data_IF_449252955469
#
_entry.id   IF_449252955469
#
_cell.length_a   1.000
_cell.length_b   1.000
_cell.length_c   1.000
_cell.angle_alpha   90.00
_cell.angle_beta   90.00
_cell.angle_gamma   90.00
#
_symmetry.space_group_name_H-M   'P 1'
#
loop_
_entity.id
_entity.type
_entity.pdbx_description
1 polymer ?
#
# COMPACT_ATOMS: atom_id res chain seq x y z
N UNK A 1 -3.77 14.78 15.10
CA UNK A 1 -3.58 13.97 13.71
C UNK A 1 -3.56 14.66 12.34
N UNK A 2 -2.53 14.35 11.47
CA UNK A 2 -2.39 15.59 10.34
C UNK A 2 -3.11 14.11 9.57
N UNK A 3 -4.44 14.67 8.63
CA UNK A 3 -5.03 13.82 8.24
C UNK A 3 -4.66 14.10 6.01
N UNK A 4 -4.69 13.29 5.59
CA UNK A 4 -4.81 13.94 3.86
C UNK A 4 -6.09 13.36 2.97
N UNK A 5 -6.49 14.29 2.20
CA UNK A 5 -7.52 13.81 1.23
C UNK A 5 -7.75 12.65 0.35
N UNK A 6 -7.85 11.91 0.51
CA UNK A 6 -7.97 10.86 -0.68
C UNK A 6 -8.07 11.66 -2.13
N UNK A 7 -6.93 11.28 -2.90
CA UNK A 7 -5.82 11.68 -3.96
C UNK A 7 -5.07 12.78 -3.70
N UNK A 8 -5.03 12.66 -2.82
CA UNK A 8 -3.78 13.96 -2.09
C UNK A 8 -2.19 12.99 -1.41
N UNK A 9 -2.83 12.07 -1.31
CA UNK A 9 -1.46 10.98 -0.13
C UNK A 9 -0.56 10.02 -0.89
N UNK A 10 -0.94 10.35 -2.71
CA UNK A 10 -0.35 9.99 -3.61
C UNK A 10 0.03 10.55 -4.65
N UNK A 11 1.35 10.11 -5.08
CA UNK A 11 1.43 11.14 -6.32
C UNK A 11 0.49 11.00 -7.66
N UNK A 12 0.24 10.45 -7.90
CA UNK A 12 -0.95 9.43 -9.20
C UNK A 12 -2.46 10.31 -8.61
N UNK A 13 -2.42 11.13 -7.83
CA UNK A 13 -3.56 11.64 -7.67
C UNK A 13 -5.18 11.02 -7.98
N UNK A 14 -5.67 11.31 -8.65
CA UNK A 14 -7.32 10.43 -8.57
C UNK A 14 -6.41 9.12 -9.09
N UNK A 15 -5.91 8.50 -10.14
CA UNK A 15 -5.21 7.55 -10.19
C UNK A 15 -4.61 6.89 -8.94
N UNK A 16 -4.22 7.35 -8.08
CA UNK A 16 -3.64 6.59 -7.23
C UNK A 16 -4.74 5.78 -6.13
N UNK A 17 -3.89 4.71 -5.82
CA UNK A 17 -4.78 3.65 -4.63
C UNK A 17 -5.21 4.12 -3.07
N UNK A 18 -4.90 5.24 -2.93
CA UNK A 18 -5.62 6.21 -1.85
C UNK A 18 -7.17 6.63 -2.41
N UNK A 19 -7.48 7.62 -3.67
CA UNK A 19 -8.66 7.48 -4.41
C UNK A 19 -9.17 6.17 -4.59
N UNK A 20 -8.55 5.48 -4.93
CA UNK A 20 -9.49 3.86 -5.62
C UNK A 20 -10.33 3.20 -4.29
N UNK A 21 -8.92 2.68 -3.33
CA UNK A 21 -9.44 2.02 -2.30
C UNK A 21 -10.44 3.12 -1.61
N UNK A 22 -10.68 4.59 -1.51
CA UNK A 22 -11.95 5.23 -0.67
C UNK A 22 -12.93 5.39 -1.51
N UNK A 23 -12.89 5.37 -2.48
CA UNK A 23 -14.10 5.56 -3.50
C UNK A 23 -15.08 4.07 -4.49
N UNK A 24 -14.06 2.99 -4.52
CA UNK A 24 -13.81 1.89 -5.59
C UNK A 24 -14.16 0.53 -4.47
N UNK A 25 -12.95 0.98 -3.09
CA UNK A 25 -13.14 -0.35 -2.39
C UNK A 25 -11.83 -1.22 -3.29
N UNK A 26 -11.27 -0.71 -4.19
CA UNK A 26 -10.29 -1.68 -4.93
C UNK A 26 -8.78 -1.15 -5.03
N UNK A 27 -8.05 -2.24 -5.16
CA UNK A 27 -6.58 -1.51 -6.03
C UNK A 27 -6.60 -1.01 -7.48
N UNK A 28 -6.14 -0.64 -7.65
CA UNK A 28 -6.19 0.07 -9.39
C UNK A 28 -5.26 -1.29 -10.05
N UNK A 29 -5.69 -1.33 -11.48
CA UNK A 29 -5.33 -2.80 -12.19
C UNK A 29 -3.48 -2.66 -12.10
N UNK A 30 -2.92 -1.84 -11.97
CA UNK A 30 -1.52 -1.57 -11.67
C UNK A 30 -0.86 -2.22 -10.27
N UNK A 31 -1.66 -2.98 -9.43
CA UNK A 31 -1.00 -3.60 -8.51
C UNK A 31 -0.61 -4.85 -8.99
N UNK A 32 0.56 -5.51 -8.76
CA UNK A 32 0.52 -7.02 -8.72
C UNK A 32 0.83 -7.66 -7.12
N UNK A 33 0.00 -9.04 -6.91
CA UNK A 33 0.72 -9.87 -5.92
C UNK A 33 1.74 -10.39 -5.03
N UNK A 34 2.34 -10.31 -4.57
CA UNK A 34 3.68 -11.15 -3.92
C UNK A 34 3.78 -12.52 -4.52
N UNK A 35 2.54 -12.96 -4.56
CA UNK A 35 2.71 -14.54 -4.88
C UNK A 35 2.51 -14.71 -6.45
N UNK A 36 2.36 -13.71 -7.47
CA UNK A 36 2.28 -13.57 -8.88
C UNK A 36 3.81 -12.80 -8.67
N UNK A 37 4.08 -11.95 -8.36
CA UNK A 37 5.75 -11.37 -8.44
C UNK A 37 6.57 -12.40 -7.96
N UNK A 38 6.53 -13.32 -6.93
CA UNK A 38 7.09 -14.58 -7.32
C UNK A 38 7.47 -15.35 -8.04
N UNK A 39 6.32 -16.05 -8.38
CA UNK A 39 6.17 -16.85 -9.63
C UNK A 39 6.90 -16.32 -10.92
N UNK A 40 7.06 -14.80 -10.98
CA UNK A 40 7.86 -14.47 -11.84
C UNK A 40 8.91 -14.61 -11.86
N UNK A 41 9.75 -15.28 -10.45
CA UNK A 41 10.52 -15.17 -10.58
C UNK A 41 11.73 -13.95 -9.40
N UNK A 42 10.65 -13.23 -9.23
CA UNK A 42 11.41 -12.30 -8.01
C UNK A 42 11.76 -12.64 -6.57
N UNK A 43 12.67 -12.30 -6.38
CA UNK A 43 13.34 -12.31 -4.93
C UNK A 43 13.15 -11.30 -3.96
N UNK A 44 13.26 -11.39 -2.89
CA UNK A 44 13.14 -10.38 -1.98
C UNK A 44 14.64 -9.53 -1.95
N UNK A 45 14.42 -7.97 -2.47
CA UNK A 45 15.39 -7.39 -2.49
C UNK A 45 16.22 -7.05 -3.73
N UNK A 46 15.74 -7.94 -4.84
CA UNK A 46 15.26 -7.68 -6.00
C UNK A 46 14.54 -6.33 -6.34
N UNK A 47 14.83 -5.78 -7.73
CA UNK A 47 13.81 -4.61 -8.09
C UNK A 47 12.20 -5.18 -8.64
N UNK A 48 11.23 -5.02 -8.05
CA UNK A 48 9.85 -5.73 -8.74
C UNK A 48 9.54 -5.27 -10.54
N UNK A 49 10.13 -3.75 -10.51
CA UNK A 49 9.53 -3.58 -12.11
C UNK A 49 10.53 -4.44 -13.15
N UNK A 50 11.83 -5.17 -12.96
CA UNK A 50 12.26 -6.08 -13.83
C UNK A 50 11.94 -7.49 -14.17
N UNK A 51 10.42 -7.50 -13.38
CA UNK A 51 9.82 -8.66 -13.68
C UNK A 51 8.59 -8.65 -13.74
N UNK A 52 8.38 -7.07 -13.35
CA UNK A 52 6.43 -6.70 -13.95
C UNK A 52 7.05 -5.14 -13.86
N UNK A 53 6.75 -4.70 -15.29
CA UNK A 53 7.28 -3.55 -15.21
C UNK A 53 6.06 -2.95 -15.18
N UNK A 54 5.62 -1.36 -14.62
CA UNK A 54 5.13 -0.86 -14.46
C UNK A 54 4.34 -0.93 -13.52
N UNK A 55 4.23 -2.16 -12.58
CA UNK A 55 3.59 -2.53 -11.31
C UNK A 55 4.23 -2.19 -10.09
N UNK A 56 3.13 -1.79 -8.86
CA UNK A 56 3.33 -1.65 -7.88
C UNK A 56 2.94 -2.88 -7.03
N UNK A 57 3.58 -3.68 -5.89
CA UNK A 57 3.55 -4.50 -5.69
C UNK A 57 2.36 -4.62 -3.69
N UNK A 58 1.59 -5.24 -3.92
CA UNK A 58 0.49 -5.44 -2.73
C UNK A 58 0.94 -6.85 -2.16
N UNK A 59 1.57 -6.61 -0.70
CA UNK A 59 1.96 -7.59 0.59
C UNK A 59 1.02 -8.32 0.81
N UNK A 60 -0.16 -8.36 0.66
CA UNK A 60 -1.01 -8.92 1.08
C UNK A 60 -1.45 -8.27 2.67
N UNK A 61 -1.67 -9.10 3.81
CA UNK A 61 -1.55 -8.81 5.31
C UNK A 61 -0.76 -7.91 6.24
N UNK A 62 -0.88 -7.13 6.40
CA UNK A 62 -0.05 -6.32 7.12
C UNK A 62 -0.57 -6.42 8.73
N UNK A 63 0.47 -6.70 9.34
CA UNK A 63 0.12 -7.53 10.72
C UNK A 63 -0.41 -6.49 12.23
N UNK A 64 0.12 -5.60 11.78
CA UNK A 64 -0.15 -4.21 12.87
C UNK A 64 0.30 -5.06 14.24
N UNK A 65 1.91 -5.39 14.25
CA UNK A 65 1.98 -6.18 15.44
C UNK A 65 2.79 -5.57 16.71
N UNK A 66 2.55 -3.99 16.26
CA UNK A 66 3.87 -2.90 16.79
C UNK A 66 2.14 -2.36 17.47
N UNK A 67 1.07 -2.16 17.14
CA UNK A 67 -0.49 -1.93 17.60
C UNK A 67 -0.04 -0.21 16.97
N UNK A 68 0.31 -0.07 15.94
CA UNK A 68 0.15 1.63 15.73
C UNK A 68 -1.21 2.26 15.08
N UNK A 69 -1.52 1.16 14.27
CA UNK A 69 -2.69 1.22 14.33
C UNK A 69 -4.12 0.68 15.03
N UNK A 70 -5.23 1.76 14.77
CA UNK A 70 -6.40 0.91 15.59
C UNK A 70 -6.64 -0.49 15.49
N UNK A 71 -6.62 -1.20 16.30
CA UNK A 71 -7.08 -2.13 16.71
C UNK A 71 -8.00 -2.58 17.14
N UNK A 72 -9.35 -3.68 16.53
CA UNK A 72 -10.36 -4.07 17.39
C UNK A 72 -10.45 -5.70 16.62
N UNK A 73 -11.13 -6.28 17.52
CA UNK A 73 -11.53 -7.91 17.44
C UNK A 73 -12.09 -7.71 15.90
N UNK A 74 -11.59 -8.74 15.06
CA UNK A 74 -12.09 -8.76 14.05
C UNK A 74 -11.55 -8.02 12.59
N UNK A 75 -10.86 -6.94 12.80
CA UNK A 75 -10.25 -6.39 11.99
C UNK A 75 -9.02 -6.54 11.62
N UNK A 76 -8.58 -7.02 9.98
CA UNK A 76 -7.35 -7.17 9.79
C UNK A 76 -7.26 -6.01 8.67
N UNK A 77 -5.56 -5.61 8.78
CA UNK A 77 -4.89 -4.56 8.08
C UNK A 77 -4.11 -5.39 6.55
N UNK A 78 -4.51 -4.75 5.56
CA UNK A 78 -3.62 -4.55 4.18
C UNK A 78 -2.57 -3.79 4.21
N UNK A 79 -1.36 -4.10 3.07
CA UNK A 79 -0.49 -2.92 2.26
C UNK A 79 -0.59 -3.01 1.08
N UNK A 80 0.24 -2.01 0.49
CA UNK A 80 0.24 -1.77 -0.94
C UNK A 80 1.81 -0.76 -0.87
N UNK A 81 2.65 -1.34 -1.81
CA UNK A 81 3.63 -0.01 -2.00
C UNK A 81 3.04 0.78 -3.16
N UNK A 82 3.46 2.39 -2.41
CA UNK A 82 3.23 3.61 -2.74
C UNK A 82 4.16 4.25 -3.56
N UNK A 83 3.85 5.18 -4.58
CA UNK A 83 5.15 5.93 -5.38
C UNK A 83 6.24 5.24 -5.80
N UNK A 84 5.97 4.06 -6.03
CA UNK A 84 7.39 3.05 -6.52
C UNK A 84 7.47 2.91 -7.98
N UNK A 85 8.35 2.95 -8.61
CA UNK A 85 8.62 3.33 -9.87
C UNK A 85 9.76 2.57 -10.83
N UNK A 86 10.74 2.06 -9.92
CA UNK A 86 12.14 0.87 -10.22
C UNK A 86 12.98 0.68 -9.26
N UNK A 87 13.72 -0.70 -9.00
CA UNK A 87 14.72 -0.17 -7.89
C UNK A 87 13.85 -1.12 -7.34
N UNK A 88 14.80 -0.90 -6.06
CA UNK A 88 13.98 -1.67 -4.58
C UNK A 88 13.21 -1.21 -4.26
N UNK A 89 12.06 -1.79 -3.47
CA UNK A 89 10.62 -1.13 -3.14
C UNK A 89 10.94 -0.19 -2.18
N UNK A 90 10.58 0.74 -2.32
CA UNK A 90 10.67 2.10 -1.05
C UNK A 90 9.94 1.96 0.16
N UNK A 91 10.18 2.60 0.94
CA UNK A 91 9.71 2.76 2.19
C UNK A 91 7.57 3.34 2.47
N UNK A 92 7.41 3.64 1.53
CA UNK A 92 6.11 4.14 1.31
C UNK A 92 4.57 3.35 1.10
N UNK A 93 4.07 3.38 1.69
CA UNK A 93 2.87 2.31 1.87
C UNK A 93 1.46 3.22 1.76
N UNK A 94 0.27 2.29 1.44
CA UNK A 94 -0.85 2.51 1.62
C UNK A 94 -1.45 1.56 2.56
N UNK A 95 -2.30 1.38 3.62
CA UNK A 95 -2.56 0.71 4.44
C UNK A 95 -4.18 0.93 4.79
N UNK A 96 -5.12 -0.10 4.17
CA UNK A 96 -6.41 -0.07 4.57
C UNK A 96 -6.81 -1.49 5.24
N UNK A 97 -7.67 -1.36 6.53
CA UNK A 97 -8.30 -2.28 7.04
C UNK A 97 -9.76 -2.68 6.43
N UNK A 98 -10.15 -3.64 6.66
CA UNK A 98 -11.61 -4.37 5.67
C UNK A 98 -12.58 -3.68 6.47
N UNK A 99 -12.65 -3.00 7.53
CA UNK A 99 -13.50 -1.91 8.26
C UNK A 99 -13.74 -0.48 7.36
N UNK A 100 -13.19 -0.23 6.92
CA UNK A 100 -12.69 1.46 5.60
C UNK A 100 -11.59 2.15 6.46
N UNK A 101 -10.75 1.81 7.27
CA UNK A 101 -9.84 2.87 7.36
C UNK A 101 -8.83 3.02 6.55
N UNK A 102 -8.31 3.63 6.52
CA UNK A 102 -7.02 4.04 5.48
C UNK A 102 -6.38 4.93 6.18
N UNK A 103 -4.98 4.60 5.93
CA UNK A 103 -3.68 5.51 6.21
C UNK A 103 -2.64 5.43 4.96
N UNK A 104 -1.97 6.07 5.20
CA UNK A 104 -0.30 6.15 4.50
C UNK A 104 1.07 6.85 5.34
N UNK A 105 2.11 5.75 4.89
CA UNK A 105 3.43 6.25 5.53
C UNK A 105 4.10 6.53 4.57
N UNK A 106 5.33 7.38 4.41
CA UNK A 106 6.28 7.57 3.60
C UNK A 106 7.50 7.13 4.17
N UNK A 107 7.87 6.56 5.50
CA UNK A 107 8.67 6.76 6.58
C UNK A 107 8.84 5.02 6.95
N UNK A 108 8.49 3.93 5.83
CA UNK A 108 8.17 2.52 6.21
C UNK A 108 7.68 2.49 7.36
N UNK A 109 6.71 2.74 7.71
CA UNK A 109 5.50 2.40 8.81
C UNK A 109 5.90 3.07 10.47
N UNK A 110 6.92 3.99 10.05
CA UNK A 110 7.98 5.35 10.92
C UNK A 110 6.43 6.35 11.60
N UNK A 111 5.75 6.74 10.92
CA UNK A 111 4.55 7.46 10.92
C UNK A 111 3.37 7.47 10.21
N UNK A 112 2.57 7.40 10.52
CA UNK A 112 0.71 6.92 9.85
C UNK A 112 0.02 8.67 9.88
N UNK A 113 -0.14 8.81 8.55
CA UNK A 113 -1.19 9.68 8.26
C UNK A 113 -2.64 9.03 7.64
N UNK A 114 -3.49 9.45 8.42
CA UNK A 114 -4.81 9.40 8.19
C UNK A 114 -5.13 9.74 6.60
N UNK A 115 -5.77 8.87 5.96
CA UNK A 115 -6.68 9.57 4.98
C UNK A 115 -8.13 9.52 5.12
N UNK A 116 -8.82 10.93 4.57
CA UNK A 116 -10.00 10.96 5.14
C UNK A 116 -10.82 11.52 3.63
#
# INVERSE_FOLDING_TARGET
>A
MEAVIAGEGIKDGQNGADYWMKYIADLPDYYITRDELLSLGWEKGKSPAKFAPGKMVTMGIYRNDDNRLPQISGRVWYEADINYYSGRRNGHRLLWSNDGLLFVTYNHYEIFLEII
#
